data_IF_225633710504
#
_entry.id   IF_225633710504
#
_cell.length_a   1.000
_cell.length_b   1.000
_cell.length_c   1.000
_cell.angle_alpha   90.00
_cell.angle_beta   90.00
_cell.angle_gamma   90.00
#
_symmetry.space_group_name_H-M   'P 1'
#
loop_
_entity.id
_entity.type
_entity.pdbx_description
1 polymer ?
#
# COMPACT_ATOMS: atom_id res chain seq x y z
N UNK A 1 -4.70 10.21 -31.12
CA UNK A 1 -3.75 9.07 -30.36
C UNK A 1 -2.77 9.83 -29.33
N UNK A 2 -2.73 10.05 -28.18
CA UNK A 2 -3.44 9.31 -26.82
C UNK A 2 -3.43 9.99 -25.97
N UNK A 3 -4.25 11.00 -25.54
CA UNK A 3 -4.63 11.81 -23.98
C UNK A 3 -5.11 11.05 -22.83
N UNK A 4 -5.95 9.95 -23.13
CA UNK A 4 -6.49 8.98 -23.05
C UNK A 4 -5.32 7.76 -21.87
N UNK A 5 -4.52 7.53 -22.65
CA UNK A 5 -3.74 6.76 -21.45
C UNK A 5 -2.66 7.57 -20.51
N UNK A 6 -2.61 8.84 -20.29
CA UNK A 6 -1.68 9.83 -19.21
C UNK A 6 -2.53 9.58 -17.98
N UNK A 7 -3.66 10.37 -18.42
CA UNK A 7 -4.51 10.38 -17.40
C UNK A 7 -5.03 8.80 -16.46
N UNK A 8 -4.75 7.84 -17.54
CA UNK A 8 -5.19 6.74 -16.19
C UNK A 8 -4.17 6.03 -15.84
N UNK A 9 -3.33 6.15 -15.99
CA UNK A 9 -1.73 6.30 -15.30
C UNK A 9 -1.59 7.17 -14.33
N UNK A 10 -1.83 8.53 -14.12
CA UNK A 10 -2.22 9.26 -13.18
C UNK A 10 -3.17 8.95 -11.91
N UNK A 11 -4.53 8.24 -12.70
CA UNK A 11 -5.43 8.03 -11.75
C UNK A 11 -5.28 6.50 -11.11
N UNK A 12 -4.60 5.76 -11.45
CA UNK A 12 -3.86 4.52 -11.15
C UNK A 12 -2.94 4.87 -9.84
N UNK A 13 -1.70 5.65 -10.65
CA UNK A 13 -0.82 6.46 -9.19
C UNK A 13 -1.33 6.75 -8.22
N UNK A 14 -2.53 7.88 -8.16
CA UNK A 14 -3.55 8.56 -6.94
C UNK A 14 -3.98 7.42 -6.06
N UNK A 15 -4.68 6.44 -6.79
CA UNK A 15 -4.91 5.30 -5.89
C UNK A 15 -4.18 4.53 -5.33
N UNK A 16 -2.73 3.63 -5.82
CA UNK A 16 -1.72 3.61 -5.30
C UNK A 16 -1.38 4.32 -4.24
N UNK A 17 -1.08 5.16 -4.33
CA UNK A 17 -0.76 6.39 -3.04
C UNK A 17 -1.70 6.14 -2.06
N UNK A 18 -3.08 6.37 -2.29
CA UNK A 18 -3.82 5.75 -1.50
C UNK A 18 -3.94 4.61 -0.51
N UNK A 19 -3.87 3.64 -1.22
CA UNK A 19 -3.60 2.01 -0.54
C UNK A 19 -2.45 2.34 0.10
N UNK A 20 -0.86 2.67 0.04
CA UNK A 20 -0.24 2.73 0.24
C UNK A 20 -0.39 3.72 2.29
N UNK A 21 -1.00 4.92 1.65
CA UNK A 21 -1.22 5.70 2.97
C UNK A 21 -1.84 5.19 4.00
N UNK A 22 -3.08 4.24 3.41
CA UNK A 22 -4.46 3.28 4.06
C UNK A 22 -3.31 2.10 5.33
N UNK A 23 -2.70 1.63 4.45
CA UNK A 23 -1.59 0.53 4.57
C UNK A 23 -0.84 0.94 6.11
N UNK A 24 -0.36 2.31 5.81
CA UNK A 24 0.93 3.07 6.81
C UNK A 24 -0.16 3.20 8.18
N UNK A 25 -1.16 3.80 7.76
CA UNK A 25 -2.04 3.94 9.08
C UNK A 25 -2.41 2.67 9.71
N UNK A 26 -2.46 1.89 9.56
CA UNK A 26 -3.18 0.53 9.71
C UNK A 26 -2.08 -0.05 10.67
N UNK A 27 -1.02 -0.50 9.92
CA UNK A 27 0.55 -0.32 10.98
C UNK A 27 0.47 0.33 11.96
N UNK A 28 0.57 1.65 11.75
CA UNK A 28 0.57 2.42 12.97
C UNK A 28 -0.63 2.60 13.96
N UNK A 29 -1.53 2.09 14.15
CA UNK A 29 -2.64 1.56 14.96
C UNK A 29 -2.37 -0.26 15.07
N UNK A 30 -1.73 -0.52 14.97
CA UNK A 30 -1.30 -2.13 14.99
C UNK A 30 0.00 -1.95 15.83
N UNK A 31 0.45 -1.05 16.22
CA UNK A 31 1.78 -0.98 16.50
C UNK A 31 1.38 -0.99 18.34
N UNK A 32 0.73 -0.16 18.77
CA UNK A 32 0.23 0.18 20.07
C UNK A 32 -0.48 -1.41 20.26
N UNK A 33 -1.65 -1.88 19.82
CA UNK A 33 -2.02 -2.96 19.78
C UNK A 33 -1.37 -4.38 19.86
N UNK A 34 0.09 -4.34 19.50
CA UNK A 34 0.27 -5.47 19.45
C UNK A 34 1.26 -5.95 20.54
N UNK A 35 1.59 -4.66 21.37
CA UNK A 35 2.19 -4.68 22.79
C UNK A 35 1.29 -5.14 24.21
N UNK A 36 -0.03 -6.06 23.61
CA UNK A 36 -1.35 -6.02 24.43
C UNK A 36 -1.57 -7.72 24.41
N UNK A 37 -1.84 -7.73 22.51
CA UNK A 37 -1.99 -9.29 22.28
C UNK A 37 -1.49 -10.40 22.70
N UNK A 38 -2.18 -11.43 22.76
CA UNK A 38 -2.00 -12.29 23.38
C UNK A 38 -1.98 -13.98 22.36
N UNK A 39 -1.50 -14.95 22.18
CA UNK A 39 -1.30 -16.10 21.60
C UNK A 39 -1.90 -16.12 20.18
N UNK A 40 -2.84 -16.21 20.09
CA UNK A 40 -3.99 -16.19 18.76
C UNK A 40 -4.23 -14.84 18.05
N UNK A 41 -4.19 -13.76 19.32
CA UNK A 41 -4.85 -12.43 18.56
C UNK A 41 -3.17 -11.48 18.11
N UNK A 42 -2.01 -12.46 18.48
CA UNK A 42 -0.56 -12.12 18.07
C UNK A 42 -0.70 -12.30 16.63
N UNK A 43 -0.68 -14.13 16.60
CA UNK A 43 -0.84 -14.87 15.16
C UNK A 43 -1.63 -14.16 14.29
N UNK A 44 -2.96 -14.04 14.48
CA UNK A 44 -3.89 -13.21 13.66
C UNK A 44 -3.39 -11.82 13.01
N UNK A 45 -2.63 -10.84 13.98
CA UNK A 45 -2.43 -9.58 13.78
C UNK A 45 -0.57 -9.81 12.59
N UNK A 46 -0.33 -11.04 12.74
CA UNK A 46 1.04 -11.00 12.44
C UNK A 46 0.78 -11.63 10.73
N UNK A 47 -0.40 -12.54 10.98
CA UNK A 47 -0.98 -12.71 9.60
C UNK A 47 -1.51 -11.63 8.48
N UNK A 48 -2.28 -10.60 9.15
CA UNK A 48 -2.69 -9.07 8.88
C UNK A 48 -1.45 -8.23 8.71
N UNK A 49 -0.36 -8.38 8.97
CA UNK A 49 0.76 -7.44 9.12
C UNK A 49 1.65 -7.86 7.48
N UNK A 50 1.42 -9.10 7.26
CA UNK A 50 2.09 -9.97 5.94
C UNK A 50 1.12 -9.53 5.16
N UNK A 51 -0.13 -9.65 4.90
CA UNK A 51 -1.04 -8.68 3.97
C UNK A 51 -1.11 -7.18 3.71
N UNK A 52 -0.95 -6.77 4.78
CA UNK A 52 -0.50 -5.42 4.46
C UNK A 52 0.85 -4.43 3.67
N UNK A 53 2.32 -5.95 4.10
CA UNK A 53 3.06 -6.00 3.29
C UNK A 53 3.06 -6.06 1.89
N UNK A 54 2.32 -7.45 1.49
CA UNK A 54 2.18 -7.21 0.21
C UNK A 54 1.36 -5.40 -0.49
N UNK A 55 0.68 -5.29 0.14
CA UNK A 55 -0.15 -4.08 -0.30
C UNK A 55 0.78 -2.91 -0.51
N UNK A 56 1.56 -2.99 0.04
CA UNK A 56 2.65 -2.03 0.09
C UNK A 56 3.99 -2.18 -0.71
N UNK A 57 4.36 -3.36 -1.27
CA UNK A 57 5.19 -3.60 -1.94
C UNK A 57 4.08 -3.52 -3.77
N UNK A 58 2.97 -3.73 -3.83
CA UNK A 58 2.38 -3.68 -4.73
C UNK A 58 2.58 -1.98 -4.78
N UNK A 59 1.79 -1.23 -4.13
CA UNK A 59 2.03 -0.21 -4.12
C UNK A 59 3.07 0.75 -4.65
N UNK A 60 3.96 0.53 -4.04
CA UNK A 60 5.85 0.83 -4.16
C UNK A 60 6.14 0.47 -5.91
N UNK A 61 5.85 -0.86 -6.57
CA UNK A 61 6.09 -1.21 -7.46
C UNK A 61 5.15 -0.07 -8.53
N UNK A 62 3.71 0.00 -8.93
CA UNK A 62 3.50 0.93 -9.11
C UNK A 62 3.83 2.20 -9.74
N UNK A 63 3.98 2.52 -8.32
CA UNK A 63 4.08 4.26 -7.93
C UNK A 63 5.35 4.52 -9.06
N UNK A 64 6.58 3.23 -8.68
CA UNK A 64 7.84 3.59 -9.46
C UNK A 64 7.66 3.43 -10.96
N UNK A 65 6.68 2.47 -11.51
CA UNK A 65 5.88 2.58 -12.59
C UNK A 65 5.41 3.77 -13.31
N UNK A 66 4.91 4.29 -12.78
CA UNK A 66 4.26 5.87 -13.20
C UNK A 66 5.54 6.33 -13.05
N UNK A 67 6.35 7.05 -12.18
CA UNK A 67 7.70 7.86 -12.31
C UNK A 67 8.11 7.66 -12.93
N UNK A 68 8.47 6.44 -14.01
CA UNK A 68 9.01 5.79 -15.08
C UNK A 68 8.34 6.14 -16.14
N UNK A 69 7.01 6.24 -16.59
CA UNK A 69 6.16 6.41 -17.27
C UNK A 69 6.17 8.16 -17.32
N UNK A 70 6.59 8.72 -16.41
CA UNK A 70 6.35 10.48 -16.54
C UNK A 70 7.49 11.19 -17.55
N UNK A 71 8.51 10.41 -17.14
CA UNK A 71 10.02 10.61 -17.45
C UNK A 71 10.17 10.03 -18.92
N UNK A 72 9.63 9.14 -19.26
CA UNK A 72 9.72 8.86 -20.68
C UNK A 72 8.94 9.68 -21.93
#
# INVERSE_FOLDING_TARGET
MTQYGADDVAERGLKSRQNLVNALRECGELADAVATFQERELLEVLDYLDSLRFVMAESSQLLAGVVRGAHG
#
